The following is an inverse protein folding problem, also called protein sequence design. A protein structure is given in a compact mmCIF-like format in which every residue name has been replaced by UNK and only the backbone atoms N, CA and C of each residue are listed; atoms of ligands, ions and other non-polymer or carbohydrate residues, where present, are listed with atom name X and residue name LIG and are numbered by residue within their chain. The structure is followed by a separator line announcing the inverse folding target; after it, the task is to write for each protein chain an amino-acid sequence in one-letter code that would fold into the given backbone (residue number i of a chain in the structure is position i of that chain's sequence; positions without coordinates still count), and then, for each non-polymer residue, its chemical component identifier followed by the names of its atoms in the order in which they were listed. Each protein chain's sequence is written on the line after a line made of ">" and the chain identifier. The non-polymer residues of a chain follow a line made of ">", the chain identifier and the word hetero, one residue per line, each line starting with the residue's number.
data_IF_848769217232
#
_entry.id   IF_848769217232
#
_cell.length_a   1.000
_cell.length_b   1.000
_cell.length_c   1.000
_cell.angle_alpha   90.00
_cell.angle_beta   90.00
_cell.angle_gamma   90.00
#
_symmetry.space_group_name_H-M   'P 1'
#
loop_
_entity.id
_entity.type
_entity.pdbx_description
1 polymer ?
#
# COMPACT_ATOMS: atom_id res chain seq x y z
N UNK A 1 4.29 -0.61 -5.23
CA UNK A 1 4.38 -2.07 -4.95
C UNK A 1 3.09 -3.33 -5.14
N UNK A 2 2.91 -3.97 -5.81
CA UNK A 2 1.30 -4.06 -6.17
C UNK A 2 1.54 -5.36 -4.93
N UNK A 3 0.37 -4.75 -4.32
CA UNK A 3 0.13 -5.70 -2.65
C UNK A 3 -0.42 -7.33 -2.99
N UNK A 4 0.15 -7.88 -3.11
CA UNK A 4 -0.08 -9.50 -3.79
C UNK A 4 -0.25 -9.96 -2.40
N UNK A 5 -1.71 -10.54 -2.56
CA UNK A 5 -1.75 -10.97 -1.22
C UNK A 5 -0.88 -12.91 -1.48
N UNK A 6 -0.27 -13.01 -0.25
CA UNK A 6 0.29 -14.03 0.08
C UNK A 6 -1.08 -15.90 0.40
N UNK A 7 -1.86 -15.31 0.25
CA UNK A 7 -2.92 -16.40 -0.39
C UNK A 7 -3.05 -16.62 -1.95
N UNK A 8 -2.45 -16.17 -2.57
CA UNK A 8 -2.30 -16.56 -4.01
C UNK A 8 -1.43 -17.92 -3.98
N UNK A 9 -0.11 -17.76 -3.33
CA UNK A 9 0.79 -18.91 -3.17
C UNK A 9 0.31 -20.18 -2.49
N UNK A 10 -0.83 -19.69 -1.19
CA UNK A 10 -1.35 -21.06 -1.04
C UNK A 10 -2.36 -21.63 -1.87
N UNK A 11 -3.21 -21.07 -2.90
CA UNK A 11 -3.85 -21.75 -3.71
C UNK A 11 -3.48 -21.70 -5.06
N UNK A 12 -1.89 -21.14 -5.22
CA UNK A 12 -0.76 -22.73 -5.80
C UNK A 12 -0.42 -24.21 -5.14
N UNK A 13 -0.06 -23.47 -4.32
CA UNK A 13 0.37 -25.25 -3.94
C UNK A 13 -1.23 -26.54 -3.52
N UNK A 14 -2.08 -25.91 -3.39
CA UNK A 14 -3.65 -26.48 -3.23
C UNK A 14 -3.63 -26.99 -4.64
N UNK A 15 -3.61 -25.94 -5.58
CA UNK A 15 -3.57 -26.15 -7.13
C UNK A 15 -3.16 -27.61 -7.33
N UNK A 16 -1.86 -27.46 -7.28
CA UNK A 16 0.07 -28.43 -7.26
C UNK A 16 -1.08 -29.77 -6.39
N UNK A 17 -1.45 -29.67 -5.39
CA UNK A 17 -1.63 -30.86 -4.59
C UNK A 17 -2.98 -31.41 -5.18
N UNK A 18 -3.82 -30.81 -5.54
CA UNK A 18 -5.30 -31.34 -6.50
C UNK A 18 -4.77 -32.38 -7.34
N UNK A 19 -4.44 -31.54 -8.34
CA UNK A 19 -3.42 -31.89 -9.59
C UNK A 19 -2.87 -33.29 -9.41
N UNK A 20 -2.02 -33.39 -7.83
CA UNK A 20 -0.95 -34.70 -7.84
C UNK A 20 -2.18 -35.60 -7.44
N UNK A 21 -2.68 -35.32 -7.02
CA UNK A 21 -4.19 -36.44 -6.15
C UNK A 21 -5.09 -37.27 -7.10
N UNK A 22 -5.06 -36.64 -8.42
CA UNK A 22 -6.35 -36.85 -9.78
C UNK A 22 -6.12 -38.21 -9.47
N UNK A 23 -7.27 -38.78 -9.68
CA UNK A 23 -8.01 -40.43 -10.59
C UNK A 23 -8.48 -40.16 -11.30
N UNK A 24 -8.46 -41.54 -12.10
CA UNK A 24 -9.55 -41.79 -12.89
C UNK A 24 -11.17 -41.69 -12.62
N UNK A 25 -11.59 -41.51 -11.23
CA UNK A 25 -13.01 -41.06 -11.18
C UNK A 25 -13.10 -39.65 -10.96
N UNK A 26 -11.86 -38.54 -11.25
CA UNK A 26 -11.88 -37.46 -11.21
C UNK A 26 -12.06 -37.09 -12.43
N UNK A 27 -13.50 -35.87 -12.68
CA UNK A 27 -13.69 -35.54 -13.84
C UNK A 27 -13.15 -34.83 -14.62
N UNK A 28 -12.37 -34.58 -16.33
CA UNK A 28 -12.51 -33.50 -16.81
C UNK A 28 -11.97 -32.09 -16.77
N UNK A 29 -13.41 -31.76 -16.30
CA UNK A 29 -13.74 -30.22 -15.75
C UNK A 29 -12.88 -30.21 -14.12
N UNK A 30 -12.73 -30.87 -13.67
CA UNK A 30 -12.01 -30.80 -11.90
C UNK A 30 -10.48 -30.32 -12.42
N UNK A 31 -9.99 -31.36 -13.39
CA UNK A 31 -8.60 -30.89 -14.16
C UNK A 31 -8.15 -29.82 -14.90
N UNK A 32 -9.36 -29.49 -15.38
CA UNK A 32 -9.14 -28.27 -16.46
C UNK A 32 -9.21 -26.79 -15.35
N UNK A 33 -10.28 -26.92 -14.43
CA UNK A 33 -10.34 -25.63 -13.24
C UNK A 33 -8.89 -25.48 -13.06
N UNK A 34 -8.60 -26.52 -11.91
CA UNK A 34 -7.33 -26.79 -11.44
C UNK A 34 -5.79 -26.34 -12.21
N UNK A 35 -6.02 -26.88 -13.39
CA UNK A 35 -5.00 -26.15 -14.11
C UNK A 35 -5.04 -24.38 -14.41
N UNK A 36 -6.28 -24.27 -14.85
CA UNK A 36 -6.48 -23.25 -15.09
C UNK A 36 -6.31 -21.65 -13.47
N UNK A 37 -6.81 -22.25 -12.32
CA UNK A 37 -6.51 -21.39 -10.77
C UNK A 37 -4.76 -21.95 -10.94
N UNK A 38 -4.23 -22.92 -10.92
CA UNK A 38 -2.54 -22.85 -10.88
C UNK A 38 -1.97 -21.45 -11.69
N UNK A 39 -2.73 -21.39 -13.21
CA UNK A 39 -1.81 -21.04 -14.20
C UNK A 39 -2.11 -19.13 -13.62
N UNK A 40 -3.19 -18.81 -13.36
CA UNK A 40 -3.98 -18.05 -12.56
C UNK A 40 -2.92 -16.97 -11.39
N UNK A 41 -2.87 -18.36 -10.32
CA UNK A 41 -2.16 -18.26 -9.59
C UNK A 41 -0.40 -17.63 -9.80
N UNK A 42 0.23 -18.61 -10.48
CA UNK A 42 1.29 -18.35 -11.32
C UNK A 42 1.94 -17.41 -11.92
N UNK A 43 0.75 -16.60 -12.92
CA UNK A 43 0.24 -15.46 -13.51
C UNK A 43 0.64 -14.17 -12.61
N UNK A 44 -0.18 -14.32 -11.67
CA UNK A 44 -0.57 -13.23 -10.19
C UNK A 44 0.75 -13.01 -9.80
N UNK A 45 1.55 -14.30 -9.34
CA UNK A 45 2.61 -13.75 -8.18
C UNK A 45 3.72 -14.19 -8.96
N UNK A 46 3.66 -13.77 -10.42
CA UNK A 46 4.91 -13.82 -11.12
C UNK A 46 5.82 -14.84 -10.85
N UNK A 47 5.46 -16.15 -10.78
CA UNK A 47 6.45 -16.86 -11.12
C UNK A 47 6.59 -17.69 -12.37
N UNK A 48 7.41 -16.89 -13.31
CA UNK A 48 7.68 -17.02 -14.39
C UNK A 48 8.11 -18.50 -14.70
N UNK A 49 9.17 -18.50 -14.19
CA UNK A 49 10.18 -19.55 -14.75
C UNK A 49 8.97 -21.06 -14.75
N UNK A 50 8.13 -21.08 -13.19
CA UNK A 50 7.32 -22.07 -13.09
C UNK A 50 6.21 -21.88 -13.99
N UNK A 51 5.63 -20.82 -14.94
CA UNK A 51 4.77 -20.37 -15.90
C UNK A 51 5.03 -21.18 -17.13
N UNK A 52 6.74 -21.00 -17.37
CA UNK A 52 7.05 -20.96 -18.44
C UNK A 52 7.30 -22.94 -18.56
N UNK A 53 7.21 -23.38 -17.52
CA UNK A 53 7.50 -25.03 -17.16
C UNK A 53 6.19 -25.54 -17.50
N UNK A 54 5.43 -25.00 -17.33
CA UNK A 54 3.70 -25.34 -17.71
C UNK A 54 3.10 -25.65 -18.53
N UNK A 55 4.28 -25.36 -19.86
CA UNK A 55 3.63 -25.15 -21.46
C UNK A 55 2.69 -26.64 -21.66
N UNK A 56 3.19 -27.73 -21.32
CA UNK A 56 2.70 -29.19 -21.80
C UNK A 56 1.04 -29.04 -21.38
N UNK A 57 1.09 -28.76 -19.57
CA UNK A 57 -0.67 -28.81 -19.05
C UNK A 57 -1.33 -27.58 -19.51
N UNK A 58 -0.72 -26.41 -20.38
CA UNK A 58 -1.59 -25.72 -20.93
C UNK A 58 -1.74 -26.29 -22.14
N UNK A 59 -0.92 -26.79 -22.73
CA UNK A 59 -1.38 -27.34 -24.54
C UNK A 59 -2.17 -28.48 -24.00
N UNK A 60 -2.08 -29.12 -23.18
CA UNK A 60 -3.49 -30.38 -22.43
C UNK A 60 -4.84 -29.43 -22.59
N UNK A 61 -4.56 -28.19 -21.24
CA UNK A 61 -5.95 -27.52 -21.07
C UNK A 61 -6.42 -26.85 -22.54
N UNK A 62 -5.67 -26.42 -23.15
CA UNK A 62 -6.39 -25.61 -24.90
C UNK A 62 -7.13 -27.33 -25.57
N UNK A 63 -6.30 -28.07 -25.46
CA UNK A 63 -7.05 -29.06 -25.91
C UNK A 63 -8.52 -29.82 -25.57
N UNK A 64 -9.19 -29.05 -24.33
CA UNK A 64 -10.34 -29.18 -23.66
C UNK A 64 -11.10 -28.00 -23.68
N UNK A 65 -10.30 -26.84 -24.43
CA UNK A 65 -11.19 -25.38 -24.38
C UNK A 65 -12.56 -25.61 -25.40
N UNK A 66 -12.06 -26.52 -26.50
CA UNK A 66 -13.50 -26.71 -27.41
C UNK A 66 -14.62 -27.82 -26.94
N UNK A 67 -14.27 -28.72 -26.05
CA UNK A 67 -15.15 -29.31 -25.15
C UNK A 67 -16.60 -28.88 -24.87
N UNK A 68 -17.82 -29.75 -24.79
CA UNK A 68 -18.93 -28.91 -24.42
C UNK A 68 -18.55 -29.54 -22.33
N UNK A 69 -19.54 -28.28 -21.89
CA UNK A 69 -19.49 -28.36 -20.49
C UNK A 69 -20.25 -30.23 -20.05
N UNK A 70 -21.14 -30.39 -20.54
CA UNK A 70 -21.37 -32.20 -20.08
C UNK A 70 -20.54 -33.02 -20.67
N UNK A 71 -19.75 -32.92 -21.93
CA UNK A 71 -18.52 -33.40 -21.88
C UNK A 71 -17.38 -33.87 -20.89
N UNK A 72 -17.42 -32.63 -20.38
CA UNK A 72 -16.26 -32.21 -19.23
C UNK A 72 -16.50 -33.03 -17.81
N UNK A 73 -17.70 -33.12 -17.83
CA UNK A 73 -17.84 -34.51 -16.69
C UNK A 73 -17.46 -35.49 -16.79
N UNK A 74 -17.23 -35.84 -17.49
CA UNK A 74 -17.10 -37.63 -18.20
C UNK A 74 -15.82 -37.67 -16.82
N UNK A 75 -15.43 -38.72 -16.76
CA UNK A 75 -14.43 -39.11 -15.90
C UNK A 75 -13.00 -39.23 -16.75
N UNK A 76 -12.10 -38.65 -15.93
CA UNK A 76 -10.32 -38.71 -16.72
C UNK A 76 -9.90 -40.31 -17.02
N UNK A 77 -9.91 -40.51 -18.17
CA UNK A 77 -9.04 -41.54 -18.78
C UNK A 77 -7.41 -41.87 -17.65
N UNK A 78 -7.77 -42.93 -17.55
CA UNK A 78 -6.00 -43.21 -16.80
C UNK A 78 -5.17 -42.70 -17.30
N UNK A 79 -4.44 -42.92 -18.40
CA UNK A 79 -3.66 -41.99 -19.68
C UNK A 79 -3.49 -40.93 -19.80
N UNK A 80 -4.53 -40.08 -18.87
CA UNK A 80 -4.42 -38.66 -18.79
C UNK A 80 -4.02 -38.17 -17.88
N UNK A 81 -4.29 -39.38 -16.97
CA UNK A 81 -4.20 -38.67 -15.26
C UNK A 81 -2.00 -39.04 -14.89
N UNK A 82 -1.86 -40.08 -15.62
CA UNK A 82 -0.56 -40.97 -15.69
C UNK A 82 0.36 -39.11 -16.33
N UNK A 83 0.08 -38.50 -17.82
CA UNK A 83 0.25 -37.75 -18.27
C UNK A 83 0.26 -36.10 -17.45
N UNK A 84 -0.74 -36.19 -16.64
CA UNK A 84 -0.62 -34.48 -15.96
C UNK A 84 -0.19 -35.08 -14.50
N UNK A 85 0.01 -36.37 -13.96
CA UNK A 85 0.75 -36.48 -12.62
C UNK A 85 2.73 -36.50 -13.05
N UNK A 86 2.51 -37.04 -14.14
CA UNK A 86 4.17 -36.69 -14.82
C UNK A 86 4.83 -35.32 -14.68
N UNK A 87 3.39 -34.40 -15.80
CA UNK A 87 4.18 -33.29 -15.75
C UNK A 87 3.59 -32.22 -14.60
N UNK A 88 2.80 -32.30 -13.81
CA UNK A 88 2.75 -31.59 -12.20
C UNK A 88 4.03 -32.03 -11.26
N UNK A 89 4.45 -32.82 -11.38
CA UNK A 89 5.45 -33.44 -10.89
C UNK A 89 7.11 -32.92 -11.39
N UNK A 90 7.08 -32.26 -12.82
CA UNK A 90 7.64 -31.28 -13.38
C UNK A 90 7.72 -30.00 -12.80
N UNK A 91 6.30 -29.45 -12.94
CA UNK A 91 6.43 -28.45 -12.39
C UNK A 91 6.38 -27.96 -10.87
N UNK A 92 6.11 -28.91 -9.93
CA UNK A 92 6.06 -28.79 -9.00
C UNK A 92 7.67 -28.16 -7.93
N UNK A 93 8.56 -29.37 -8.91
CA UNK A 93 9.98 -29.00 -8.59
C UNK A 93 10.28 -27.56 -9.30
N UNK A 94 9.87 -27.19 -10.41
CA UNK A 94 9.90 -26.03 -10.46
C UNK A 94 9.53 -25.12 -9.58
N UNK A 95 8.17 -24.48 -9.46
CA UNK A 95 7.61 -24.30 -8.30
C UNK A 95 8.29 -23.65 -7.07
N UNK A 96 8.48 -24.94 -6.48
CA UNK A 96 9.57 -24.70 -5.11
C UNK A 96 11.08 -24.20 -5.35
N UNK A 97 11.59 -24.77 -6.62
CA UNK A 97 13.26 -23.62 -6.29
C UNK A 97 12.66 -22.08 -6.96
N UNK A 98 11.82 -21.85 -7.47
CA UNK A 98 11.41 -20.47 -7.78
C UNK A 98 10.77 -19.70 -6.40
N UNK A 99 9.54 -20.54 -5.95
CA UNK A 99 9.33 -19.95 -4.39
C UNK A 99 10.34 -19.87 -3.32
N UNK A 100 11.56 -20.38 -3.06
CA UNK A 100 12.35 -20.39 -2.13
C UNK A 100 13.20 -19.16 -2.70
N UNK A 101 13.21 -18.35 -3.52
CA UNK A 101 13.63 -17.15 -4.49
C UNK A 101 13.19 -16.28 -3.56
N UNK A 102 11.60 -16.04 -4.02
CA UNK A 102 10.79 -15.32 -3.00
C UNK A 102 10.83 -14.47 -1.64
N UNK A 103 10.86 -13.47 -1.49
CA UNK A 103 10.23 -13.54 0.03
C UNK A 103 9.19 -12.55 0.36
N UNK A 104 8.36 -13.63 1.12
CA UNK A 104 7.14 -13.04 2.07
C UNK A 104 7.22 -12.04 2.74
N UNK A 105 6.64 -10.68 3.19
CA UNK A 105 6.69 -9.81 4.29
C UNK A 105 5.59 -9.58 4.75
N UNK A 106 5.13 -9.54 5.88
CA UNK A 106 4.47 -9.21 7.10
C UNK A 106 4.20 -7.95 7.31
N UNK A 107 3.37 -7.02 7.14
CA UNK A 107 3.02 -5.79 7.81
C UNK A 107 3.17 -6.10 9.61
N UNK A 108 3.66 -5.81 10.40
CA UNK A 108 2.97 -5.50 11.55
C UNK A 108 1.55 -4.62 11.67
N UNK A 109 1.19 -5.02 12.58
CA UNK A 109 -0.36 -4.23 12.71
C UNK A 109 -0.08 -2.96 13.40
N UNK A 110 -0.59 -1.66 13.07
CA UNK A 110 0.05 -0.51 13.47
C UNK A 110 -1.39 0.21 13.79
N UNK A 111 -1.33 1.26 14.51
CA UNK A 111 -2.80 1.66 15.08
C UNK A 111 -3.75 2.25 13.62
N UNK A 112 -2.76 2.53 12.83
CA UNK A 112 -3.40 3.32 11.81
C UNK A 112 -4.01 2.12 10.56
N UNK A 113 -5.00 2.01 9.66
CA UNK A 113 -5.40 1.18 8.49
C UNK A 113 -4.37 1.14 7.65
N UNK A 114 -3.92 -0.46 7.54
CA UNK A 114 -2.80 -0.73 6.57
C UNK A 114 -2.48 0.46 4.95
N UNK A 115 -4.32 -0.66 4.93
CA UNK A 115 -4.05 -0.32 3.39
C UNK A 115 -4.39 1.37 3.04
N UNK A 116 -4.41 2.04 4.45
CA UNK A 116 -4.65 3.55 4.35
C UNK A 116 -3.13 3.94 4.59
N UNK A 117 -2.38 3.30 4.89
CA UNK A 117 -1.11 4.02 4.93
C UNK A 117 -0.05 3.74 3.68
N UNK A 118 -0.35 2.58 2.94
CA UNK A 118 0.49 2.39 2.08
C UNK A 118 0.00 2.61 0.34
N UNK A 119 -2.17 2.63 0.35
CA UNK A 119 -2.52 2.63 -0.90
C UNK A 119 -3.12 4.24 -1.21
N UNK A 120 -3.96 4.39 0.22
CA UNK A 120 -4.92 5.66 0.52
C UNK A 120 -4.89 6.53 1.29
N UNK A 121 -3.26 7.24 1.76
CA UNK A 121 -3.36 7.92 2.20
C UNK A 121 -4.21 9.20 2.45
N UNK A 122 -4.71 9.42 1.59
CA UNK A 122 -5.98 10.79 1.89
C UNK A 122 -7.32 10.32 2.14
N UNK A 123 -7.51 8.97 2.79
CA UNK A 123 -8.43 8.08 3.78
C UNK A 123 -8.00 8.89 4.94
N UNK A 124 -6.89 9.08 5.70
CA UNK A 124 -6.64 9.56 6.66
C UNK A 124 -7.12 11.04 7.08
N UNK A 125 -7.55 11.90 6.07
CA UNK A 125 -7.89 13.41 5.70
C UNK A 125 -9.76 13.06 5.79
N UNK A 126 -10.21 13.64 7.02
CA UNK A 126 -11.68 14.37 6.25
C UNK A 126 -12.09 14.28 4.77
N UNK A 127 -12.97 14.41 4.70
CA UNK A 127 -13.37 14.18 3.07
C UNK A 127 -13.20 15.83 2.35
N UNK A 128 -12.61 15.67 1.05
CA UNK A 128 -12.12 16.92 0.46
C UNK A 128 -10.97 17.47 0.74
N UNK A 129 -10.32 17.48 2.29
CA UNK A 129 -9.15 18.00 2.52
C UNK A 129 -7.82 17.87 1.99
N UNK A 130 -7.86 16.38 1.78
CA UNK A 130 -6.58 16.08 1.08
C UNK A 130 -6.26 16.38 -0.48
N UNK A 131 -7.67 16.42 -1.11
CA UNK A 131 -7.69 17.04 -2.54
C UNK A 131 -7.08 18.81 -2.57
N UNK A 132 -7.17 19.63 -1.25
CA UNK A 132 -6.82 20.82 -1.50
C UNK A 132 -5.36 21.03 -0.71
N UNK A 133 -4.66 20.00 -0.64
CA UNK A 133 -3.14 19.98 -0.43
C UNK A 133 -2.22 20.00 -1.61
N UNK A 134 -0.89 20.57 -1.57
CA UNK A 134 -0.11 20.89 -2.48
C UNK A 134 0.68 19.32 -2.87
N UNK A 135 1.01 18.41 -3.76
CA UNK A 135 1.72 18.05 -4.65
C UNK A 135 2.69 17.41 -3.58
N UNK A 136 4.04 18.38 -2.76
CA UNK A 136 4.75 18.35 -2.08
C UNK A 136 4.06 17.56 -0.96
N UNK A 137 3.23 18.32 -0.01
CA UNK A 137 2.63 18.16 1.24
C UNK A 137 2.09 16.80 0.88
N UNK A 138 1.15 16.48 -0.34
CA UNK A 138 0.57 14.95 -0.61
C UNK A 138 1.91 13.97 -0.70
N UNK A 139 2.47 14.05 -1.11
CA UNK A 139 4.22 13.32 -1.67
C UNK A 139 4.87 12.70 0.02
N UNK A 140 4.74 14.11 0.62
CA UNK A 140 5.48 13.97 2.20
C UNK A 140 4.58 13.24 3.25
N UNK A 141 3.28 13.28 2.85
CA UNK A 141 2.02 11.93 4.06
C UNK A 141 1.87 10.77 3.25
N UNK A 142 2.54 10.61 2.53
CA UNK A 142 2.68 9.11 1.78
C UNK A 142 3.77 8.32 1.84
N UNK A 143 4.94 9.21 2.16
CA UNK A 143 6.09 9.17 3.03
C UNK A 143 6.18 8.96 4.23
N UNK A 144 5.07 9.84 5.08
CA UNK A 144 5.18 9.25 6.18
C UNK A 144 4.76 8.23 6.54
N UNK A 145 3.29 8.03 6.08
CA UNK A 145 2.59 6.83 5.79
C UNK A 145 3.38 5.81 5.74
N UNK A 146 3.89 5.77 4.46
CA UNK A 146 4.97 4.10 4.23
C UNK A 146 5.83 3.80 5.37
N UNK A 147 6.54 4.66 5.58
CA UNK A 147 7.41 5.39 7.04
C UNK A 147 6.94 4.04 7.82
N UNK A 148 5.73 4.69 9.06
CA UNK A 148 4.85 4.26 9.59
C UNK A 148 5.04 2.46 9.70
N UNK A 149 4.32 2.19 8.32
CA UNK A 149 4.04 0.84 8.00
C UNK A 149 5.13 -0.11 7.65
N UNK A 150 6.33 0.43 7.23
CA UNK A 150 7.71 -0.09 7.85
C UNK A 150 8.80 -0.43 8.54
N UNK A 151 8.28 0.17 9.83
CA UNK A 151 8.85 1.02 10.67
C UNK A 151 10.14 1.70 10.74
N UNK A 152 10.09 2.66 10.22
CA UNK A 152 10.98 4.07 10.00
C UNK A 152 10.46 5.00 10.66
N UNK A 153 10.31 5.13 12.31
CA UNK A 153 9.91 6.07 12.77
C UNK A 153 9.93 7.70 12.72
N UNK A 154 11.55 7.84 12.70
CA UNK A 154 12.42 9.09 12.99
C UNK A 154 11.77 9.80 11.59
N UNK A 155 12.16 8.85 10.36
CA UNK A 155 11.47 9.28 8.91
C UNK A 155 10.37 9.95 9.02
N UNK A 156 9.58 8.54 9.05
CA UNK A 156 7.76 9.04 9.14
C UNK A 156 7.69 10.50 9.71
N UNK A 157 8.28 11.23 11.10
CA UNK A 157 8.28 12.55 11.84
C UNK A 157 8.85 13.41 11.41
N UNK A 158 10.18 13.31 10.26
CA UNK A 158 10.19 14.01 9.40
C UNK A 158 9.60 14.51 7.84
N UNK A 159 9.10 13.92 7.37
CA UNK A 159 8.02 13.98 6.40
C UNK A 159 7.03 14.52 6.99
N UNK A 160 6.17 13.65 8.00
CA UNK A 160 4.47 14.23 8.32
C UNK A 160 4.97 15.80 8.82
N UNK A 161 6.11 16.13 9.64
CA UNK A 161 6.26 17.66 9.90
C UNK A 161 6.74 18.42 8.59
N UNK A 162 6.98 17.83 8.06
CA UNK A 162 7.67 18.91 6.02
C UNK A 162 6.39 19.03 5.56
N UNK A 163 5.55 17.85 5.69
CA UNK A 163 4.25 18.34 4.91
C UNK A 163 3.42 19.23 5.44
N UNK A 164 3.30 19.58 7.19
CA UNK A 164 2.54 20.15 8.06
C UNK A 164 3.08 21.59 7.90
N UNK A 165 4.57 21.98 7.81
CA UNK A 165 4.91 22.93 7.09
C UNK A 165 4.73 23.65 6.01
N UNK A 166 4.77 22.45 4.90
CA UNK A 166 4.29 23.23 3.25
C UNK A 166 2.82 23.58 3.62
N UNK A 167 1.99 22.55 4.71
CA UNK A 167 0.60 23.16 4.47
C UNK A 167 0.05 24.47 5.11
N UNK A 168 1.01 24.63 6.40
CA UNK A 168 1.03 26.08 6.98
C UNK A 168 1.50 27.42 5.78
N UNK A 169 2.58 26.83 5.30
CA UNK A 169 2.81 28.05 4.17
C UNK A 169 1.87 28.58 2.72
N UNK A 170 1.12 27.18 2.50
CA UNK A 170 -0.08 27.78 2.15
C UNK A 170 -1.29 28.67 2.84
N UNK A 171 -1.90 27.98 3.58
CA UNK A 171 -2.72 28.79 4.66
C UNK A 171 -2.08 30.05 4.92
N UNK A 172 -0.72 30.41 5.33
CA UNK A 172 -0.11 31.41 5.55
C UNK A 172 -0.34 32.75 4.19
N UNK A 173 0.19 31.99 3.07
CA UNK A 173 -0.48 32.48 1.57
C UNK A 173 -1.82 32.84 1.53
N UNK A 174 -2.76 32.04 1.89
CA UNK A 174 -4.03 32.49 1.87
C UNK A 174 -4.40 33.60 2.90
N UNK A 175 -3.81 33.57 4.14
CA UNK A 175 -4.05 35.16 5.15
C UNK A 175 -3.14 36.27 4.68
N UNK A 176 -2.13 35.64 4.21
CA UNK A 176 -1.16 36.91 3.79
C UNK A 176 -1.13 36.98 2.18
N UNK A 177 -1.48 38.62 1.91
CA UNK A 177 -0.90 38.76 0.87
C UNK A 177 -0.58 39.43 -0.06
N UNK A 178 0.06 40.28 0.60
CA UNK A 178 0.83 41.56 0.36
C UNK A 178 2.24 41.39 1.74
N UNK A 179 3.19 41.96 1.11
CA UNK A 179 4.11 41.88 2.01
C UNK A 179 4.68 40.81 2.77
N UNK A 180 5.03 39.30 1.90
CA UNK A 180 4.63 38.04 2.48
C UNK A 180 6.55 38.19 2.79
N UNK A 181 6.89 37.00 3.49
CA UNK A 181 8.10 36.84 4.02
C UNK A 181 9.12 36.24 2.80
N UNK A 182 9.79 36.75 2.96
CA UNK A 182 10.89 36.25 1.71
C UNK A 182 11.51 34.25 1.71
N UNK A 183 11.64 33.85 2.78
CA UNK A 183 11.78 32.35 3.44
C UNK A 183 10.47 32.49 4.38
N UNK A 184 10.25 31.88 4.09
CA UNK A 184 8.16 31.34 5.07
C UNK A 184 9.13 30.57 5.65
N UNK A 185 9.17 30.63 6.31
CA UNK A 185 9.61 29.29 8.28
C UNK A 185 8.56 29.04 8.85
N UNK A 186 8.60 28.08 9.67
CA UNK A 186 7.27 27.82 10.46
C UNK A 186 7.44 28.65 11.38
N UNK A 187 8.19 29.53 12.20
CA UNK A 187 8.20 30.18 13.38
C UNK A 187 7.23 31.90 12.95
N UNK A 188 8.66 32.18 12.05
CA UNK A 188 7.82 33.92 11.18
C UNK A 188 6.51 33.47 10.80
N UNK A 189 6.30 32.59 9.90
CA UNK A 189 4.79 32.42 9.59
C UNK A 189 3.92 32.48 10.60
N UNK A 190 4.04 31.83 11.89
CA UNK A 190 2.85 31.51 12.85
C UNK A 190 2.48 33.44 13.65
N UNK A 191 3.91 33.74 13.72
CA UNK A 191 3.82 35.13 14.20
C UNK A 191 3.18 36.04 13.97
N UNK A 192 3.47 36.32 12.05
CA UNK A 192 2.35 37.01 11.12
C UNK A 192 1.01 36.56 11.05
N UNK A 193 0.64 35.43 11.25
CA UNK A 193 -0.64 35.40 11.20
C UNK A 193 -1.37 35.39 12.70
N UNK A 194 -0.27 35.42 13.86
CA UNK A 194 -1.19 35.83 15.46
C UNK A 194 -1.29 36.84 15.61
N UNK A 195 -0.55 37.90 14.91
CA UNK A 195 -0.28 39.26 14.88
C UNK A 195 -1.69 39.81 13.84
N UNK A 196 -2.26 38.83 12.69
CA UNK A 196 -3.21 39.67 12.22
C UNK A 196 -4.53 40.20 12.81
N UNK A 197 -5.17 41.50 12.05
CA UNK A 197 -6.45 41.67 12.81
C UNK A 197 -7.57 41.71 12.54
N UNK A 198 -7.39 41.32 10.89
CA UNK A 198 -8.51 41.38 10.42
C UNK A 198 -8.64 39.54 9.45
N UNK A 199 -8.97 38.66 9.57
CA UNK A 199 -9.31 36.94 8.96
C UNK A 199 -8.18 36.36 9.34
N UNK A 200 -7.86 36.57 10.57
CA UNK A 200 -7.01 35.88 11.97
C UNK A 200 -7.19 34.15 12.07
N UNK A 201 -6.64 33.84 12.00
CA UNK A 201 -6.76 32.37 12.04
C UNK A 201 -7.10 32.01 13.59
N UNK A 202 -8.10 30.67 13.58
CA UNK A 202 -8.41 30.68 15.16
C UNK A 202 -7.80 30.48 16.05
N UNK A 203 -7.55 30.87 17.58
CA UNK A 203 -6.55 30.14 18.34
C UNK A 203 -6.42 28.81 18.33
N UNK A 204 -7.63 28.03 18.15
CA UNK A 204 -7.07 26.96 18.21
C UNK A 204 -5.67 26.53 17.05
N UNK A 205 -6.45 27.25 16.20
CA UNK A 205 -4.87 26.46 15.05
C UNK A 205 -3.69 26.96 15.54
N UNK A 206 -3.98 28.09 15.94
CA UNK A 206 -2.60 28.86 15.94
C UNK A 206 -2.03 28.52 17.57
N UNK A 207 -2.44 27.98 18.25
CA UNK A 207 -2.14 27.31 19.69
C UNK A 207 -1.41 25.51 19.37
N UNK A 208 -2.13 24.97 18.47
CA UNK A 208 -1.81 23.49 17.70
C UNK A 208 -0.44 24.14 16.77
N UNK A 209 -0.69 24.87 15.98
CA UNK A 209 0.98 24.96 15.26
C UNK A 209 2.05 25.13 16.45
N UNK A 210 1.49 26.28 17.35
CA UNK A 210 3.10 26.21 18.54
C UNK A 210 3.20 25.42 19.30
N UNK A 211 2.47 24.62 19.29
CA UNK A 211 2.42 23.20 20.01
C UNK A 211 3.44 22.05 19.35
N UNK A 212 2.83 22.00 18.37
CA UNK A 212 3.74 20.96 17.01
C UNK A 212 5.46 21.36 16.81
N UNK A 213 5.25 22.95 16.58
CA UNK A 213 6.65 23.60 16.35
C UNK A 213 7.60 23.40 17.65
N UNK A 214 7.05 23.59 19.03
CA UNK A 214 7.91 23.59 20.36
C UNK A 214 8.66 22.17 20.53
N UNK A 215 6.75 21.27 20.34
CA UNK A 215 6.94 20.15 21.18
C UNK A 215 7.91 18.97 20.03
N UNK A 216 7.72 18.89 19.32
CA UNK A 216 8.07 18.13 17.96
C UNK A 216 8.78 18.51 16.89
N UNK A 217 8.50 19.57 15.84
CA UNK A 217 9.73 19.98 15.13
C UNK A 217 10.80 20.38 15.72
N UNK A 218 11.08 21.57 16.11
CA UNK A 218 11.92 21.73 16.79
C UNK A 218 13.16 20.49 17.62
N UNK A 219 12.78 19.60 18.19
CA UNK A 219 13.33 18.95 18.96
C UNK A 219 13.62 17.97 17.20
N UNK A 220 12.92 17.45 16.62
CA UNK A 220 13.11 16.33 15.61
C UNK A 220 14.32 17.27 14.55
N UNK A 221 14.28 18.50 14.43
CA UNK A 221 15.87 18.92 13.76
C UNK A 221 17.11 18.60 14.56
N UNK A 222 17.07 18.20 15.56
CA UNK A 222 18.23 17.83 16.00
C UNK A 222 19.11 16.36 15.98
N UNK A 223 20.45 16.33 15.60
CA UNK A 223 20.76 15.10 14.94
C UNK A 223 20.49 13.81 16.02
N UNK A 224 20.07 13.61 17.08
CA UNK A 224 20.11 13.00 18.14
C UNK A 224 18.44 12.91 18.52
N UNK A 225 17.80 12.84 17.90
CA UNK A 225 16.08 13.08 17.73
C UNK A 225 15.75 11.73 17.30
N UNK A 226 15.37 11.05 17.86
CA UNK A 226 14.99 8.92 17.72
C UNK A 226 13.56 9.17 18.40
N UNK A 227 12.92 8.99 17.29
CA UNK A 227 11.34 8.33 17.88
C UNK A 227 11.38 7.17 17.36
N UNK A 228 10.64 6.91 18.54
CA UNK A 228 10.05 5.15 18.04
C UNK A 228 8.76 5.03 17.42
N UNK A 229 7.89 3.73 16.76
CA UNK A 229 6.56 3.74 16.21
C UNK A 229 5.29 4.16 16.75
N UNK A 230 5.29 4.28 18.26
CA UNK A 230 4.41 4.53 18.70
C UNK A 230 4.40 6.10 19.04
N UNK A 231 5.06 6.67 19.19
CA UNK A 231 5.42 8.26 19.06
C UNK A 231 5.37 9.13 17.59
N UNK A 232 5.97 8.23 16.57
CA UNK A 232 6.03 8.98 15.67
C UNK A 232 4.37 8.83 14.78
N UNK A 233 3.50 7.38 15.55
CA UNK A 233 1.67 7.40 15.27
C UNK A 233 1.04 8.40 16.19
N UNK A 234 1.61 8.78 17.16
CA UNK A 234 0.82 9.99 18.24
C UNK A 234 0.88 11.15 17.09
N UNK A 235 2.47 11.67 16.43
CA UNK A 235 3.44 12.75 15.88
C UNK A 235 2.09 12.85 14.49
N UNK A 236 1.84 11.85 14.28
CA UNK A 236 1.37 11.79 12.84
C UNK A 236 -0.59 11.93 13.06
N UNK A 237 -1.02 11.31 14.16
CA UNK A 237 -2.66 11.91 14.74
C UNK A 237 -2.36 13.66 14.84
N UNK A 238 -1.33 14.28 15.60
CA UNK A 238 -1.43 15.50 16.03
C UNK A 238 -1.34 16.16 14.91
N UNK A 239 -0.41 16.03 13.89
CA UNK A 239 -0.53 17.05 12.13
C UNK A 239 -1.41 16.50 11.22
N UNK A 240 -2.26 15.01 11.12
CA UNK A 240 -2.88 15.23 10.71
C UNK A 240 -4.57 15.60 11.06
N UNK A 241 -5.09 15.80 12.08
CA UNK A 241 -5.72 16.80 12.58
C UNK A 241 -5.61 18.36 12.11
N UNK A 242 -4.08 19.02 12.71
CA UNK A 242 -3.65 19.82 12.14
C UNK A 242 -3.84 20.50 10.66
N UNK A 243 -3.23 19.66 10.02
CA UNK A 243 -3.62 19.51 8.39
C UNK A 243 -4.73 19.62 8.24
N UNK A 244 -5.77 18.89 8.93
CA UNK A 244 -7.15 18.88 8.53
C UNK A 244 -8.06 20.50 8.47
N UNK A 245 -7.36 20.99 9.53
CA UNK A 245 -7.94 22.22 10.33
C UNK A 245 -7.58 23.40 9.42
N UNK A 246 -6.13 23.41 8.71
CA UNK A 246 -5.63 24.35 7.99
C UNK A 246 -6.17 24.00 6.35
N UNK A 247 -6.82 22.92 6.13
CA UNK A 247 -6.94 22.23 5.04
C UNK A 247 -8.53 22.82 4.54
N UNK A 248 -9.02 22.56 5.77
CA UNK A 248 -10.50 23.45 5.90
C UNK A 248 -10.77 24.78 5.12
N UNK A 249 -10.05 25.82 5.60
CA UNK A 249 -9.60 26.88 4.85
C UNK A 249 -9.13 27.09 3.39
N UNK A 250 -8.05 26.07 2.84
CA UNK A 250 -7.75 26.41 1.67
C UNK A 250 -8.59 26.47 0.58
N UNK A 251 -8.75 27.22 -0.54
CA UNK A 251 -9.31 26.78 -1.72
C UNK A 251 -8.74 25.35 -2.55
N UNK A 252 -9.78 24.78 -3.31
CA UNK A 252 -9.24 23.39 -3.76
C UNK A 252 -8.22 23.77 -5.31
N UNK A 253 -7.05 23.03 -5.05
CA UNK A 253 -6.11 22.90 -5.89
C UNK A 253 -7.02 22.66 -7.31
N UNK A 254 -6.64 23.51 -8.22
CA UNK A 254 -7.34 23.40 -9.62
C UNK A 254 -5.82 22.71 -10.46
#
# INVERSE_FOLDING_TARGET
>A
MDSQSSFQLIQIGLAIRLLRNLDANTSLYFAYIHIEMLEKGLTATSFTVSLTGMHKLLDLKSSWEEEEEEDMQDKLHSSIVDKIHQEIGYVEKIVFAEANTKRVYTFPKRRFNEEYLLNYPENLFKSGRYARLSDISKSDIAGACRCILFGEATASAFHILRATEEVLKLYYFKHKKRKRLKKPMWGPMTIELRAKKTNKPSSLVLNSLDLVRTSYRNPTQHPEAIYDIESAQDLMGVCIDLINRMAAELPTIS
#
